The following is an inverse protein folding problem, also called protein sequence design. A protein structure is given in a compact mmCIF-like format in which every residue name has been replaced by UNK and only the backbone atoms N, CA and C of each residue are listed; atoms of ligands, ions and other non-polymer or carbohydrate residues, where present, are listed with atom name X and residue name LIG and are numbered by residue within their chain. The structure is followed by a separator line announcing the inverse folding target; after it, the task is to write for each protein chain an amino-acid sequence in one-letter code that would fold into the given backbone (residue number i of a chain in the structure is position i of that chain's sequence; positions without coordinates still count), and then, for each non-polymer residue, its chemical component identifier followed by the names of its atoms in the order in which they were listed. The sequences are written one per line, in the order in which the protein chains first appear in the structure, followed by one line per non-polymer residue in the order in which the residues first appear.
data_IF_882518730473
#
_entry.id   IF_882518730473
#
_cell.length_a   1.000
_cell.length_b   1.000
_cell.length_c   1.000
_cell.angle_alpha   90.00
_cell.angle_beta   90.00
_cell.angle_gamma   90.00
#
_symmetry.space_group_name_H-M   'P 1'
#
loop_
_entity.id
_entity.type
_entity.pdbx_description
1 polymer ?
#
# COMPACT_ATOMS: atom_id res chain seq x y z
N UNK A 1 19.91 3.27 4.81
CA UNK A 1 19.36 3.64 6.23
C UNK A 1 18.86 2.66 6.88
N UNK A 2 19.22 2.67 8.42
CA UNK A 2 18.83 2.15 9.55
C UNK A 2 17.46 2.91 10.18
N UNK A 3 15.73 2.01 9.89
CA UNK A 3 14.91 2.29 10.22
C UNK A 3 14.29 1.82 11.08
N UNK A 4 13.98 2.71 12.40
CA UNK A 4 13.04 2.08 13.42
C UNK A 4 11.98 2.32 13.96
N UNK A 5 11.20 1.34 13.82
CA UNK A 5 9.66 1.73 14.37
C UNK A 5 9.27 1.05 15.77
N UNK A 6 8.46 2.11 16.35
CA UNK A 6 8.46 2.12 17.96
C UNK A 6 7.35 1.31 18.38
N UNK A 7 6.48 0.86 17.05
CA UNK A 7 5.46 0.26 17.43
C UNK A 7 4.33 0.54 18.72
N UNK A 8 3.93 1.57 18.96
CA UNK A 8 3.93 2.40 19.60
C UNK A 8 2.22 1.79 20.27
N UNK A 9 1.41 1.12 19.25
CA UNK A 9 0.05 0.70 19.05
C UNK A 9 -0.62 -0.71 19.41
N UNK A 10 1.04 -1.38 18.73
CA UNK A 10 1.10 -2.63 18.70
C UNK A 10 1.80 -3.26 20.19
N UNK A 11 0.61 -3.81 21.06
CA UNK A 11 1.30 -3.81 22.26
C UNK A 11 2.15 -5.16 22.53
N UNK A 12 2.09 -6.15 21.20
CA UNK A 12 2.47 -7.52 20.85
C UNK A 12 4.53 -7.38 20.23
N UNK A 13 4.01 -6.19 19.63
CA UNK A 13 5.25 -5.78 18.79
C UNK A 13 5.56 -6.96 17.78
N UNK A 14 4.50 -7.41 17.52
CA UNK A 14 4.65 -8.27 16.16
C UNK A 14 3.97 -8.14 15.23
N UNK A 15 3.36 -6.90 15.33
CA UNK A 15 2.80 -6.79 13.87
C UNK A 15 3.06 -6.72 12.54
N UNK A 16 3.92 -5.42 12.45
CA UNK A 16 4.69 -5.81 11.22
C UNK A 16 5.69 -6.77 10.93
N UNK A 17 6.38 -7.21 11.98
CA UNK A 17 7.31 -8.64 11.15
C UNK A 17 6.32 -9.56 10.96
N UNK A 18 5.34 -9.97 11.45
CA UNK A 18 4.35 -11.16 10.96
C UNK A 18 3.72 -10.39 9.65
N UNK A 19 3.12 -9.37 9.75
CA UNK A 19 2.69 -8.86 8.53
C UNK A 19 3.90 -8.87 7.24
N UNK A 20 4.48 -8.58 7.56
CA UNK A 20 5.70 -8.51 6.26
C UNK A 20 6.64 -10.17 6.23
N UNK A 21 6.31 -11.35 6.81
CA UNK A 21 6.60 -12.57 6.95
C UNK A 21 5.33 -12.82 6.06
N UNK A 22 4.26 -12.94 6.38
CA UNK A 22 3.21 -13.30 5.42
C UNK A 22 3.35 -12.73 4.18
N UNK A 23 3.63 -11.76 3.82
CA UNK A 23 3.84 -11.08 2.20
C UNK A 23 4.69 -11.52 1.60
N UNK A 24 6.46 -11.76 2.35
CA UNK A 24 6.69 -12.52 1.56
C UNK A 24 6.74 -14.09 1.77
N UNK A 25 5.60 -14.24 2.25
CA UNK A 25 5.83 -16.25 1.91
C UNK A 25 4.93 -16.43 1.11
N UNK A 26 4.13 -15.11 0.72
CA UNK A 26 3.37 -15.08 -0.75
C UNK A 26 3.82 -15.24 -1.85
N UNK A 27 5.13 -14.93 -1.32
CA UNK A 27 5.79 -14.09 -2.79
C UNK A 27 5.92 -12.98 -3.11
N UNK A 28 5.43 -12.09 -2.95
CA UNK A 28 4.60 -10.30 -2.68
C UNK A 28 5.97 -9.87 -1.47
N UNK A 29 6.62 -8.66 -2.52
CA UNK A 29 8.26 -8.09 -2.19
C UNK A 29 7.45 -7.25 -1.11
N UNK A 30 8.15 -7.57 -0.07
CA UNK A 30 7.72 -6.59 1.39
C UNK A 30 9.16 -6.45 2.20
N UNK A 31 9.27 -6.00 3.03
CA UNK A 31 10.22 -4.87 4.28
C UNK A 31 10.77 -6.13 5.04
N UNK A 32 11.72 -6.48 5.44
CA UNK A 32 12.32 -7.13 6.10
C UNK A 32 12.49 -7.07 7.44
N UNK A 33 11.70 -7.29 8.37
CA UNK A 33 11.43 -6.61 9.83
C UNK A 33 12.06 -7.77 11.03
N UNK A 34 13.18 -7.28 11.85
CA UNK A 34 13.90 -8.01 12.68
C UNK A 34 13.48 -7.00 14.08
N UNK A 35 12.84 -7.96 15.43
CA UNK A 35 13.08 -7.17 16.58
C UNK A 35 14.82 -6.73 17.04
N UNK A 36 14.84 -5.54 17.07
CA UNK A 36 16.14 -4.60 17.54
C UNK A 36 16.38 -4.03 18.90
N UNK A 37 16.95 -4.18 20.02
CA UNK A 37 17.59 -3.60 20.85
C UNK A 37 17.98 -2.28 20.73
N UNK A 38 17.55 -1.07 20.72
CA UNK A 38 17.99 -0.10 20.64
C UNK A 38 18.73 0.75 21.98
N UNK A 39 20.28 0.43 22.10
CA UNK A 39 21.07 1.01 23.10
C UNK A 39 21.73 2.29 22.27
N UNK A 40 21.84 3.50 22.95
CA UNK A 40 22.66 4.28 22.61
C UNK A 40 23.03 5.06 24.05
N UNK A 41 24.70 5.46 24.15
CA UNK A 41 25.04 5.52 24.63
C UNK A 41 25.04 4.91 26.38
N UNK A 42 25.28 3.59 25.78
CA UNK A 42 25.36 2.54 26.87
C UNK A 42 24.14 2.51 27.48
N UNK A 43 22.96 3.28 27.61
CA UNK A 43 21.49 3.03 27.87
C UNK A 43 20.45 2.31 26.81
N UNK A 44 19.64 1.79 27.63
CA UNK A 44 18.57 0.66 26.77
C UNK A 44 17.34 1.74 26.60
N UNK A 45 17.25 2.30 25.07
CA UNK A 45 15.95 2.70 25.08
C UNK A 45 14.87 1.97 24.55
N UNK A 46 14.67 0.78 24.32
CA UNK A 46 13.66 0.46 24.11
C UNK A 46 14.12 -1.25 22.84
N UNK A 47 12.39 -2.17 22.74
CA UNK A 47 12.40 -2.79 21.95
C UNK A 47 11.73 -2.25 20.20
N UNK A 48 12.40 -2.15 19.33
CA UNK A 48 11.97 -1.67 17.85
C UNK A 48 12.27 -2.57 17.25
N UNK A 49 10.63 -2.41 15.93
CA UNK A 49 11.68 -3.02 14.99
C UNK A 49 12.11 -2.40 13.97
N UNK A 50 13.57 -2.66 13.56
CA UNK A 50 14.34 -2.59 12.86
C UNK A 50 13.42 -3.28 11.10
N UNK A 51 13.19 -2.00 10.27
CA UNK A 51 12.88 -2.51 9.42
C UNK A 51 13.14 -2.28 8.33
N UNK A 52 13.29 -3.15 6.78
CA UNK A 52 14.56 -2.26 5.76
C UNK A 52 13.38 -1.23 5.31
N UNK A 53 14.25 -0.16 5.14
CA UNK A 53 13.84 0.84 4.08
C UNK A 53 13.34 0.83 3.03
N UNK A 54 11.96 1.08 2.31
CA UNK A 54 11.77 1.07 1.27
C UNK A 54 12.59 2.40 -0.35
N UNK A 55 13.34 2.05 -0.29
CA UNK A 55 14.17 2.77 -1.27
C UNK A 55 15.14 1.98 -2.48
N UNK A 56 16.09 2.76 -3.38
CA UNK A 56 16.93 2.39 -4.10
C UNK A 56 17.43 0.59 -3.53
N UNK A 57 17.91 0.62 -2.28
CA UNK A 57 18.56 -0.59 -2.12
C UNK A 57 17.63 -1.82 -2.56
N UNK A 58 16.39 -1.10 -1.39
CA UNK A 58 14.92 -2.91 -1.46
C UNK A 58 15.01 -3.10 -3.00
N UNK A 59 14.55 -2.14 -3.78
CA UNK A 59 14.18 -2.13 -5.21
C UNK A 59 15.49 -3.01 -5.93
N UNK A 60 16.72 -2.58 -5.70
CA UNK A 60 18.13 -3.28 -5.83
C UNK A 60 18.11 -4.56 -5.39
N UNK A 61 17.32 -4.82 -4.42
CA UNK A 61 17.72 -6.66 -3.76
C UNK A 61 16.27 -7.34 -4.44
N UNK A 62 15.40 -6.81 -4.54
CA UNK A 62 13.75 -7.51 -4.58
C UNK A 62 13.21 -7.55 -6.03
N UNK A 63 13.81 -6.86 -6.99
CA UNK A 63 13.53 -7.03 -7.92
C UNK A 63 14.65 -7.30 -9.07
N UNK A 64 14.06 -7.54 -10.38
CA UNK A 64 15.61 -8.13 -10.81
C UNK A 64 16.18 -6.60 -11.43
N UNK A 65 15.04 -5.64 -11.91
CA UNK A 65 15.55 -4.28 -12.33
C UNK A 65 15.32 -3.07 -11.03
N UNK A 66 16.82 -3.09 -10.29
CA UNK A 66 16.26 -2.01 -9.17
C UNK A 66 16.39 -1.00 -9.35
N UNK A 67 16.29 -0.21 -10.38
CA UNK A 67 16.94 0.82 -11.24
C UNK A 67 15.09 1.43 -11.41
N UNK A 68 14.19 1.35 -11.22
CA UNK A 68 12.83 1.86 -11.43
C UNK A 68 12.64 2.89 -10.57
N UNK A 69 11.19 3.30 -10.44
CA UNK A 69 11.06 4.34 -10.11
C UNK A 69 9.19 3.79 -8.52
N UNK A 70 10.19 4.30 -7.32
CA UNK A 70 9.31 4.01 -6.44
C UNK A 70 8.55 5.12 -6.54
N UNK A 71 7.45 4.81 -6.28
CA UNK A 71 5.95 6.11 -5.80
C UNK A 71 5.41 5.65 -4.51
N UNK A 72 5.43 6.49 -3.23
CA UNK A 72 4.76 6.21 -1.88
C UNK A 72 3.31 6.99 -2.01
N UNK A 73 2.63 6.49 -1.69
CA UNK A 73 0.78 7.04 -1.55
C UNK A 73 0.01 7.51 -2.40
N UNK A 74 0.70 7.45 -3.74
CA UNK A 74 0.07 7.77 -5.14
C UNK A 74 -0.99 6.74 -6.13
N UNK A 75 -2.09 6.63 -5.80
CA UNK A 75 -3.13 5.98 -7.08
C UNK A 75 -2.47 6.40 -7.97
N UNK A 76 -2.81 5.47 -9.18
CA UNK A 76 -2.06 5.65 -10.75
C UNK A 76 -3.83 6.49 -11.13
N UNK A 77 -4.88 6.42 -10.89
CA UNK A 77 -5.43 7.42 -11.20
C UNK A 77 -6.56 8.20 -9.76
N UNK A 78 -6.82 9.40 -10.51
CA UNK A 78 -7.98 10.26 -8.90
C UNK A 78 -9.23 9.50 -8.72
N UNK A 79 -9.89 10.29 -7.70
CA UNK A 79 -11.07 9.84 -7.17
C UNK A 79 -12.07 9.63 -8.56
N UNK A 80 -12.24 10.31 -9.61
CA UNK A 80 -13.02 10.70 -11.11
C UNK A 80 -12.51 9.87 -12.02
N UNK A 81 -11.58 8.63 -11.71
CA UNK A 81 -11.08 7.61 -12.64
C UNK A 81 -9.99 8.47 -13.60
N UNK A 82 -9.85 9.33 -14.01
CA UNK A 82 -8.64 10.16 -14.58
C UNK A 82 -6.83 9.83 -14.21
N UNK A 83 -6.35 10.03 -15.07
CA UNK A 83 -5.23 9.50 -14.78
C UNK A 83 -4.59 10.73 -13.61
N UNK A 84 -3.38 10.56 -12.92
CA UNK A 84 -3.17 11.13 -12.36
C UNK A 84 -2.09 12.15 -12.78
N UNK A 85 -2.11 13.37 -12.12
CA UNK A 85 -1.16 14.37 -12.49
C UNK A 85 0.55 14.10 -12.53
N UNK A 86 1.36 14.51 -13.54
CA UNK A 86 2.94 14.46 -13.27
C UNK A 86 3.40 14.92 -12.18
N UNK A 87 2.63 16.13 -11.74
CA UNK A 87 3.48 16.77 -10.38
C UNK A 87 2.68 16.19 -9.59
N UNK A 88 2.00 15.43 -9.14
CA UNK A 88 1.57 14.66 -8.06
C UNK A 88 2.49 12.99 -8.15
N UNK A 89 2.34 12.92 -9.15
CA UNK A 89 3.61 11.24 -9.54
C UNK A 89 4.63 11.86 -9.26
N UNK A 90 5.38 13.12 -9.50
CA UNK A 90 6.52 13.66 -9.02
C UNK A 90 7.09 13.52 -7.46
N UNK A 91 6.21 14.22 -6.94
CA UNK A 91 6.04 14.61 -5.50
C UNK A 91 5.99 13.31 -4.52
N UNK A 92 5.25 12.26 -4.94
CA UNK A 92 5.35 10.80 -4.77
C UNK A 92 6.42 10.25 -4.64
N UNK A 93 7.49 10.25 -5.84
CA UNK A 93 9.14 9.34 -5.89
C UNK A 93 9.66 9.48 -4.80
N UNK A 94 10.09 8.26 -4.42
CA UNK A 94 11.26 7.99 -3.73
C UNK A 94 12.57 7.29 -3.89
N UNK A 95 12.60 7.09 -5.36
CA UNK A 95 13.86 6.93 -6.18
C UNK A 95 13.62 8.12 -7.43
N UNK A 96 15.19 8.48 -7.75
CA UNK A 96 15.25 9.10 -8.84
C UNK A 96 14.74 10.20 -8.62
N UNK A 97 14.49 11.07 -7.67
CA UNK A 97 13.80 12.63 -7.59
C UNK A 97 14.60 13.51 -8.13
N UNK A 98 16.05 13.45 -8.39
CA UNK A 98 16.35 14.28 -8.75
C UNK A 98 17.56 14.00 -10.19
N UNK A 99 16.57 13.22 -10.92
CA UNK A 99 17.78 12.74 -12.07
C UNK A 99 16.48 12.95 -13.41
N UNK A 100 15.38 13.96 -12.68
CA UNK A 100 14.05 13.87 -13.76
C UNK A 100 13.24 12.46 -14.95
N UNK A 101 13.11 11.45 -13.90
CA UNK A 101 12.60 10.63 -14.38
C UNK A 101 11.44 10.37 -15.64
N UNK A 102 11.34 9.33 -16.59
CA UNK A 102 10.40 9.16 -17.07
C UNK A 102 8.90 8.40 -15.86
N UNK A 103 8.13 9.11 -16.38
CA UNK A 103 6.66 9.08 -15.99
C UNK A 103 5.61 7.70 -16.47
N UNK A 104 5.91 7.31 -17.58
CA UNK A 104 5.53 7.07 -18.76
C UNK A 104 4.54 5.39 -18.39
N UNK A 105 5.13 4.95 -17.56
CA UNK A 105 4.31 3.28 -16.91
C UNK A 105 3.01 3.38 -16.09
N UNK A 106 3.32 4.53 -15.41
CA UNK A 106 2.64 4.92 -14.14
C UNK A 106 1.15 5.60 -15.12
N UNK A 107 2.02 6.57 -15.94
CA UNK A 107 1.46 7.49 -16.58
C UNK A 107 0.28 6.29 -17.63
N UNK A 108 0.58 5.85 -18.47
CA UNK A 108 0.24 4.84 -19.54
C UNK A 108 -0.53 4.10 -18.50
N UNK A 109 -0.57 3.73 -17.76
CA UNK A 109 -1.32 2.61 -16.92
C UNK A 109 -2.96 3.10 -16.50
N UNK A 110 -2.46 4.69 -15.64
CA UNK A 110 -3.36 5.49 -15.67
C UNK A 110 -4.43 5.65 -16.87
N UNK A 111 -3.87 6.12 -17.70
CA UNK A 111 -4.28 6.52 -18.88
C UNK A 111 -5.36 5.67 -19.86
N UNK A 112 -4.37 4.28 -19.88
CA UNK A 112 -5.29 3.10 -20.26
C UNK A 112 -6.80 2.64 -19.66
N UNK A 113 -6.74 2.54 -18.02
CA UNK A 113 -7.35 2.33 -17.17
C UNK A 113 -8.40 3.47 -17.57
N UNK A 114 -8.70 4.77 -17.52
CA UNK A 114 -9.64 6.05 -17.71
C UNK A 114 -10.45 5.44 -18.81
N UNK A 115 -9.40 4.98 -20.32
CA UNK A 115 -10.09 5.00 -21.85
C UNK A 115 -10.91 4.01 -21.85
N UNK A 116 -10.57 2.83 -20.97
CA UNK A 116 -11.02 1.55 -20.98
C UNK A 116 -12.67 1.51 -20.61
N UNK A 117 -13.17 0.33 -21.26
CA UNK A 117 -14.70 -0.11 -21.03
C UNK A 117 -14.32 -0.63 -19.62
N UNK A 118 -15.40 -1.51 -18.76
CA UNK A 118 -15.34 -2.31 -17.83
C UNK A 118 -14.50 -4.05 -18.20
N UNK A 119 -15.27 -4.01 -19.31
CA UNK A 119 -14.68 -5.50 -20.14
C UNK A 119 -13.40 -5.83 -20.44
N UNK A 120 -12.69 -4.26 -20.41
CA UNK A 120 -11.49 -4.37 -21.08
C UNK A 120 -10.14 -4.37 -19.63
N UNK A 121 -10.96 -4.20 -18.52
CA UNK A 121 -9.60 -3.73 -17.31
C UNK A 121 -9.24 -4.64 -16.75
N UNK A 122 -9.41 -6.02 -16.72
CA UNK A 122 -8.65 -7.30 -16.56
C UNK A 122 -7.50 -7.44 -17.75
N UNK A 123 -7.95 -7.49 -18.57
CA UNK A 123 -6.76 -7.27 -19.54
C UNK A 123 -5.42 -6.34 -19.47
N UNK A 124 -5.59 -5.06 -19.19
CA UNK A 124 -5.52 -3.66 -19.08
C UNK A 124 -4.32 -4.20 -17.78
N UNK A 125 -4.83 -4.30 -16.79
CA UNK A 125 -3.97 -4.48 -15.31
C UNK A 125 -2.89 -5.66 -15.30
N UNK A 126 -3.51 -7.25 -16.31
CA UNK A 126 -2.42 -7.98 -16.78
C UNK A 126 -1.70 -7.90 -17.32
N UNK A 127 -1.57 -6.92 -18.49
CA UNK A 127 -0.52 -6.11 -18.94
C UNK A 127 0.59 -5.39 -18.05
N UNK A 128 -0.09 -4.84 -17.02
CA UNK A 128 1.10 -3.97 -16.18
C UNK A 128 1.29 -4.28 -14.76
N UNK A 129 0.78 -5.54 -14.39
CA UNK A 129 0.48 -6.08 -13.20
C UNK A 129 0.73 -7.52 -13.59
N UNK A 130 1.40 -8.17 -12.02
CA UNK A 130 0.50 -9.65 -12.27
C UNK A 130 -0.23 -10.11 -11.33
N UNK A 131 -1.24 -10.54 -12.08
CA UNK A 131 -2.45 -10.52 -11.35
C UNK A 131 -2.56 -11.96 -10.02
N UNK A 132 -1.35 -12.60 -10.54
CA UNK A 132 -1.71 -13.43 -8.96
C UNK A 132 -1.00 -12.91 -8.05
N UNK A 133 0.41 -12.12 -7.86
CA UNK A 133 0.80 -11.54 -6.99
C UNK A 133 -0.45 -10.86 -6.53
N UNK A 134 -0.63 -9.71 -6.82
CA UNK A 134 -1.99 -8.84 -6.61
C UNK A 134 -3.06 -9.42 -5.67
N UNK A 135 -3.57 -10.87 -6.56
CA UNK A 135 -4.58 -11.39 -5.82
C UNK A 135 -3.97 -12.52 -4.26
N UNK A 136 -2.13 -12.29 -4.73
CA UNK A 136 -2.00 -12.89 -3.35
C UNK A 136 -1.98 -12.10 -2.15
N UNK A 137 -1.48 -10.47 -2.52
CA UNK A 137 -1.35 -9.07 -1.88
C UNK A 137 -2.45 -9.12 -1.89
N UNK A 138 -3.71 -9.27 -2.05
CA UNK A 138 -5.35 -8.80 -1.25
C UNK A 138 -5.61 -9.91 -0.08
N UNK A 139 -5.34 -11.28 -0.73
CA UNK A 139 -5.47 -12.29 0.24
C UNK A 139 -4.84 -12.10 1.51
N UNK A 140 -3.31 -11.65 1.68
CA UNK A 140 -2.88 -11.10 2.70
C UNK A 140 -2.90 -10.06 3.15
N UNK A 141 -3.36 -9.39 2.52
CA UNK A 141 -4.05 -7.89 3.38
C UNK A 141 -4.97 -7.94 4.19
N UNK A 142 -6.24 -8.76 3.79
CA UNK A 142 -7.55 -9.09 4.21
C UNK A 142 -7.14 -10.26 5.59
N UNK A 143 -6.67 -11.39 5.45
CA UNK A 143 -6.46 -12.05 6.25
C UNK A 143 -5.93 -11.57 7.23
N UNK A 144 -4.47 -10.74 7.26
CA UNK A 144 -4.01 -9.75 8.58
C UNK A 144 -4.76 -8.78 9.16
N UNK A 145 -6.03 -8.42 8.02
CA UNK A 145 -7.05 -6.86 8.34
C UNK A 145 -6.12 -6.20 8.54
N UNK A 146 -5.33 -5.12 7.48
CA UNK A 146 -5.04 -4.57 7.48
C UNK A 146 -5.73 -2.96 6.84
N UNK A 147 -6.54 -2.88 7.80
CA UNK A 147 -7.66 -1.78 7.41
C UNK A 147 -6.61 -0.32 7.21
N UNK A 148 -5.42 -0.23 7.81
CA UNK A 148 -5.27 0.96 7.69
C UNK A 148 -3.85 1.12 5.98
N UNK A 149 -4.64 0.24 5.40
CA UNK A 149 -3.62 -0.16 4.36
C UNK A 149 -4.07 0.69 2.70
N UNK A 150 -3.96 0.25 1.88
CA UNK A 150 -4.04 0.95 0.29
C UNK A 150 -5.58 0.09 -0.12
N UNK A 151 -6.25 -0.69 0.40
CA UNK A 151 -7.17 -0.94 0.17
C UNK A 151 -9.01 -0.17 1.47
N UNK A 152 -8.00 0.42 1.85
CA UNK A 152 -9.05 1.46 2.75
C UNK A 152 -8.99 2.87 2.05
N UNK A 153 -9.98 3.76 1.63
CA UNK A 153 -10.23 4.88 1.47
C UNK A 153 -10.67 5.80 2.51
N UNK A 154 -10.28 6.37 3.34
CA UNK A 154 -10.24 6.92 4.49
C UNK A 154 -10.74 8.60 3.99
N UNK A 155 -11.83 9.35 4.47
CA UNK A 155 -12.10 10.23 4.02
C UNK A 155 -11.80 11.21 4.78
N UNK A 156 -10.27 12.57 4.58
CA UNK A 156 -9.76 13.67 5.40
C UNK A 156 -10.09 14.56 4.99
N UNK A 157 -11.28 15.20 4.63
CA UNK A 157 -11.34 16.83 3.88
C UNK A 157 -11.16 17.46 2.79
N UNK A 158 -9.98 16.33 1.98
CA UNK A 158 -9.53 16.41 0.73
C UNK A 158 -10.17 14.97 -0.24
N UNK A 159 -11.11 14.61 0.09
CA UNK A 159 -11.50 13.15 -0.48
C UNK A 159 -10.70 11.70 -0.31
N UNK A 160 -11.80 10.87 -0.79
CA UNK A 160 -10.89 9.46 0.02
C UNK A 160 -9.64 9.18 -0.65
N UNK A 161 -8.57 8.42 0.51
CA UNK A 161 -7.59 8.37 0.17
C UNK A 161 -6.98 7.38 0.89
N UNK A 162 -5.93 6.51 0.69
CA UNK A 162 -5.86 5.00 0.77
C UNK A 162 -4.04 5.64 1.41
N UNK A 163 -3.35 4.93 2.36
CA UNK A 163 -2.39 5.25 2.80
C UNK A 163 -1.36 3.64 2.58
N UNK A 164 0.07 4.21 3.63
CA UNK A 164 1.18 2.53 4.09
C UNK A 164 0.93 1.90 2.89
N UNK A 165 1.48 2.21 1.70
CA UNK A 165 1.73 1.48 0.60
C UNK A 165 2.99 2.19 -0.28
N UNK A 166 3.44 1.64 -1.00
CA UNK A 166 4.64 1.71 -2.07
C UNK A 166 3.79 1.22 -3.43
N UNK A 167 4.53 1.68 -4.77
CA UNK A 167 4.00 0.78 -5.65
C UNK A 167 6.18 1.18 -6.71
N UNK A 168 6.02 0.15 -7.07
CA UNK A 168 7.44 -0.21 -7.91
C UNK A 168 7.20 -0.09 -9.74
N UNK A 169 7.68 0.46 -10.03
CA UNK A 169 7.77 0.65 -11.88
C UNK A 169 9.16 -0.31 -12.20
N UNK A 170 9.14 -1.76 -12.81
CA UNK A 170 10.02 -2.22 -13.14
C UNK A 170 10.08 -2.19 -14.83
N UNK A 171 11.51 -1.24 -15.19
CA UNK A 171 10.96 -0.41 -16.75
C UNK A 171 11.17 -1.21 -18.05
N UNK A 172 12.07 -2.34 -18.04
CA UNK A 172 12.23 -3.40 -18.79
C UNK A 172 11.00 -4.09 -19.09
N UNK A 173 10.86 -4.90 -18.22
CA UNK A 173 9.33 -5.50 -17.89
C UNK A 173 7.94 -4.52 -18.44
N UNK A 174 8.07 -3.33 -17.97
CA UNK A 174 7.04 -2.71 -17.98
C UNK A 174 6.10 -3.15 -16.15
N UNK A 175 6.64 -3.41 -15.63
CA UNK A 175 5.61 -4.11 -14.26
C UNK A 175 5.30 -2.97 -13.40
N UNK A 176 4.60 -3.02 -12.67
CA UNK A 176 4.40 -2.07 -11.57
C UNK A 176 3.90 -3.53 -10.71
N UNK A 177 4.33 -2.89 -8.88
CA UNK A 177 4.41 -3.95 -8.25
C UNK A 177 3.92 -2.98 -7.09
N UNK A 178 3.07 -3.70 -6.28
CA UNK A 178 2.50 -3.29 -5.12
C UNK A 178 3.25 -3.46 -3.57
N UNK A 179 3.76 -2.84 -2.55
CA UNK A 179 4.39 -3.05 -1.53
C UNK A 179 3.98 -2.65 -0.40
N UNK A 180 3.50 -3.47 0.66
CA UNK A 180 2.51 -3.07 2.22
C UNK A 180 4.28 -2.03 2.40
N UNK A 181 3.22 -1.13 3.23
CA UNK A 181 4.12 -0.60 4.38
C UNK A 181 3.23 -0.13 5.56
N UNK A 182 4.00 0.22 6.86
CA UNK A 182 3.95 0.18 8.06
C UNK A 182 2.43 -0.60 8.51
N UNK A 183 2.68 -1.82 9.06
CA UNK A 183 1.53 -2.61 9.07
C UNK A 183 1.49 -2.96 11.17
N UNK A 184 2.15 -1.77 11.41
CA UNK A 184 1.83 -2.08 13.05
C UNK A 184 0.25 -2.15 13.41
N UNK A 185 -0.98 -1.40 12.43
CA UNK A 185 -1.61 -1.30 13.03
C UNK A 185 -3.02 -2.56 12.27
N UNK A 186 -2.21 -4.01 11.62
CA UNK A 186 -2.64 -4.60 10.95
C UNK A 186 -2.93 -5.63 12.36
N UNK A 187 -3.90 -7.18 11.70
CA UNK A 187 -4.14 -7.98 13.44
C UNK A 187 -5.39 -7.15 14.27
N UNK A 188 -5.78 -6.27 14.34
CA UNK A 188 -6.31 -5.25 15.39
C UNK A 188 -7.76 -4.48 14.47
N UNK A 189 -8.40 -4.28 15.15
CA UNK A 189 -9.46 -3.68 14.87
C UNK A 189 -9.24 -2.41 15.09
N UNK A 190 -8.61 -1.51 14.68
CA UNK A 190 -8.32 -0.19 14.89
C UNK A 190 -9.43 0.94 14.41
N UNK A 191 -10.38 0.60 14.59
CA UNK A 191 -11.66 1.60 14.62
C UNK A 191 -12.57 1.49 15.75
N UNK A 192 -12.20 0.67 16.25
CA UNK A 192 -13.17 0.42 17.98
C UNK A 192 -11.90 0.76 18.88
N UNK A 193 -12.83 1.37 19.95
CA UNK A 193 -11.74 0.98 21.26
C UNK A 193 -11.44 0.00 21.87
N UNK A 194 -12.25 -1.56 21.58
CA UNK A 194 -11.46 -2.47 21.88
C UNK A 194 -11.19 -3.02 20.61
N UNK A 195 -10.11 -3.06 20.52
CA UNK A 195 -9.36 -3.56 19.26
C UNK A 195 -9.62 -4.71 18.67
N UNK A 196 -9.91 -5.74 19.64
CA UNK A 196 -10.50 -7.72 19.37
C UNK A 196 -11.86 -7.44 19.28
N UNK A 197 -12.79 -6.32 19.17
CA UNK A 197 -14.15 -6.43 18.58
C UNK A 197 -14.23 -6.52 17.71
N UNK A 198 -14.72 -7.73 16.70
CA UNK A 198 -14.95 -8.09 15.17
C UNK A 198 -15.94 -6.92 14.90
N UNK A 199 -15.64 -6.39 13.60
CA UNK A 199 -16.07 -5.40 13.00
C UNK A 199 -16.20 -6.32 11.68
N UNK A 200 -18.02 -6.46 10.81
CA UNK A 200 -17.80 -6.27 9.56
C UNK A 200 -16.46 -6.13 8.69
N UNK A 201 -15.94 -6.74 7.89
CA UNK A 201 -15.23 -6.53 6.47
C UNK A 201 -15.99 -5.50 5.48
N UNK A 202 -16.28 -4.14 5.30
CA UNK A 202 -16.75 -4.05 4.02
C UNK A 202 -16.46 -3.85 2.88
N UNK A 203 -15.40 -3.98 3.08
CA UNK A 203 -14.22 -4.18 1.54
C UNK A 203 -14.57 -4.29 0.64
N UNK A 204 -15.28 -5.84 0.57
CA UNK A 204 -15.71 -6.29 -0.87
C UNK A 204 -17.37 -5.88 -0.61
N UNK A 205 -17.75 -4.94 -0.07
CA UNK A 205 -19.12 -4.65 -0.48
C UNK A 205 -19.06 -3.49 -1.55
N UNK A 206 -20.14 -4.26 -2.78
CA UNK A 206 -20.78 -3.54 -3.91
C UNK A 206 -21.48 -1.74 -3.11
N UNK A 207 -20.79 -0.42 -3.40
CA UNK A 207 -21.52 0.28 -3.79
C UNK A 207 -21.93 1.08 -4.78
N UNK A 208 -22.97 1.16 -4.74
CA UNK A 208 -24.26 2.12 -6.07
C UNK A 208 -23.60 3.28 -6.45
N UNK A 209 -23.67 4.43 -5.10
CA UNK A 209 -23.46 5.53 -5.34
C UNK A 209 -22.47 5.92 -5.09
N UNK A 210 -21.23 5.51 -4.23
CA UNK A 210 -20.39 5.63 -4.16
C UNK A 210 -19.72 7.00 -3.07
N UNK A 211 -21.13 6.94 -2.41
CA UNK A 211 -20.82 7.75 -1.01
C UNK A 211 -20.44 6.97 0.17
N UNK A 212 -19.47 7.84 0.62
CA UNK A 212 -18.21 7.61 2.32
C UNK A 212 -19.66 7.22 2.98
N UNK A 213 -19.13 6.46 4.06
CA UNK A 213 -20.24 6.09 5.17
C UNK A 213 -18.99 6.11 5.93
N UNK A 214 -19.73 5.92 7.40
CA UNK A 214 -19.56 6.13 8.77
C UNK A 214 -18.66 4.17 8.75
N UNK A 215 -17.28 4.35 9.50
CA UNK A 215 -16.64 3.33 9.54
C UNK A 215 -15.98 3.23 10.83
N UNK A 216 -16.25 1.79 11.84
CA UNK A 216 -16.18 2.03 13.20
C UNK A 216 -16.55 2.82 14.12
N UNK A 217 -15.74 3.36 15.40
CA UNK A 217 -16.46 4.23 16.48
C UNK A 217 -16.13 5.47 16.37
N UNK A 218 -14.63 5.48 16.20
CA UNK A 218 -13.86 6.69 16.29
C UNK A 218 -14.33 7.77 14.89
N UNK A 219 -15.70 7.43 14.38
CA UNK A 219 -16.22 8.31 13.31
C UNK A 219 -15.10 8.67 12.09
N UNK A 220 -14.45 7.69 11.61
CA UNK A 220 -14.02 7.38 10.59
C UNK A 220 -14.85 7.42 9.46
N UNK A 221 -15.18 7.74 8.27
CA UNK A 221 -15.60 8.04 6.93
C UNK A 221 -14.69 7.03 6.10
N UNK A 222 -15.50 6.45 5.35
CA UNK A 222 -15.03 5.25 3.96
C UNK A 222 -15.46 5.28 2.99
N UNK A 223 -14.57 5.46 1.95
CA UNK A 223 -14.94 4.93 0.84
C UNK A 223 -15.48 3.39 0.30
N UNK A 224 -15.86 3.13 -0.42
CA UNK A 224 -16.03 1.71 -0.68
C UNK A 224 -14.68 1.28 -2.05
N UNK A 225 -14.28 0.70 -1.61
CA UNK A 225 -12.87 -0.36 -2.61
C UNK A 225 -13.48 -0.61 -3.71
N UNK A 226 -14.95 -1.15 -3.91
CA UNK A 226 -15.67 -1.56 -5.59
C UNK A 226 -15.74 -0.20 -6.24
N UNK A 227 -15.69 1.16 -5.81
CA UNK A 227 -15.55 2.21 -6.52
C UNK A 227 -14.96 2.74 -7.54
N UNK A 228 -13.10 1.93 -7.02
CA UNK A 228 -12.48 2.56 -7.73
C UNK A 228 -11.91 1.42 -9.08
N UNK A 229 -11.81 2.03 -9.76
CA UNK A 229 -11.65 1.41 -11.35
C UNK A 229 -10.66 0.04 -11.49
N UNK A 230 -9.57 -0.22 -10.59
CA UNK A 230 -8.38 -1.06 -10.73
C UNK A 230 -9.35 -2.32 -9.64
N UNK A 231 -9.81 -1.66 -9.07
CA UNK A 231 -10.42 -2.86 -7.60
C UNK A 231 -11.80 -3.15 -7.98
N UNK A 232 -12.44 -2.70 -9.21
CA UNK A 232 -13.42 -3.28 -9.61
C UNK A 232 -13.31 -4.51 -10.60
N UNK A 233 -12.16 -4.84 -10.83
CA UNK A 233 -11.76 -5.89 -11.88
C UNK A 233 -12.41 -7.36 -11.50
#
# INVERSE_FOLDING_TARGET
KLQFHSQNLDFSQMHERLGYWFFNSMEISAPRSVHARLIINDKFHGLYALTEQIDENFAEFHFDEGNGNLYKEVWPITEKGKPQKDETLYKALKTNEDKDPSLDIMQSFGQKIYRSERSELNSIISNYMDLNEILSYVVVDRAIRNDDGVFHWYEFGQGPSSHNYYWYEEPIKQKIHLIPWDLDNAFDNITSENPVTFIPDAWGEISNDCQSFPYGEWGFWQRSASCDQIIKV
#
